data_IF_038581231735
#
_entry.id   IF_038581231735
#
_cell.length_a   1.000
_cell.length_b   1.000
_cell.length_c   1.000
_cell.angle_alpha   90.00
_cell.angle_beta   90.00
_cell.angle_gamma   90.00
#
_symmetry.space_group_name_H-M   'P 1'
#
loop_
_entity.id
_entity.type
_entity.pdbx_description
1 polymer ?
#
# COMPACT_ATOMS: atom_id res chain seq x y z
N UNK A 1 -8.84 1.84 23.41
CA UNK A 1 -7.32 2.30 22.93
C UNK A 1 -7.44 3.34 22.29
N UNK A 2 -6.72 4.57 22.36
CA UNK A 2 -6.29 5.36 21.13
C UNK A 2 -5.06 5.50 20.83
N UNK A 3 -5.23 4.96 19.23
CA UNK A 3 -3.69 4.58 18.57
C UNK A 3 -2.66 6.30 18.22
N UNK A 4 -1.75 6.45 19.11
CA UNK A 4 -1.02 7.47 19.13
C UNK A 4 -0.15 7.99 17.66
N UNK A 5 0.04 6.82 17.40
CA UNK A 5 0.82 7.38 15.79
C UNK A 5 -0.18 8.39 14.99
N UNK A 6 -1.66 8.10 15.06
CA UNK A 6 -2.43 9.16 14.55
C UNK A 6 -2.53 10.49 14.62
N UNK A 7 -2.88 11.01 15.82
CA UNK A 7 -2.01 12.28 16.39
C UNK A 7 -0.72 12.87 16.08
N UNK A 8 -0.14 11.98 16.13
CA UNK A 8 1.51 12.22 15.70
C UNK A 8 1.69 12.63 14.25
N UNK A 9 0.83 12.01 13.30
CA UNK A 9 0.57 12.52 11.91
C UNK A 9 0.06 13.40 11.65
N UNK A 10 -0.91 14.04 12.77
CA UNK A 10 -1.72 15.48 12.50
C UNK A 10 -0.99 16.66 12.80
N UNK A 11 -0.14 16.42 13.42
CA UNK A 11 1.34 17.33 14.06
C UNK A 11 1.92 17.39 13.44
N UNK A 12 2.63 16.33 12.64
CA UNK A 12 3.75 16.24 11.35
C UNK A 12 3.30 16.94 10.17
N UNK A 13 2.33 16.74 10.12
CA UNK A 13 0.67 17.50 9.18
C UNK A 13 0.91 18.74 8.95
N UNK A 14 0.76 19.43 10.06
CA UNK A 14 0.61 20.78 10.68
C UNK A 14 2.28 21.47 10.66
N UNK A 15 3.20 20.54 11.26
CA UNK A 15 4.68 21.46 10.44
C UNK A 15 4.49 22.08 8.36
N UNK A 16 3.80 20.32 7.67
CA UNK A 16 4.14 20.78 6.41
C UNK A 16 3.31 21.69 6.13
N UNK A 17 2.07 22.13 6.77
CA UNK A 17 1.05 23.37 6.80
C UNK A 17 2.14 24.78 6.89
N UNK A 18 2.11 24.87 8.08
CA UNK A 18 3.51 25.86 8.11
C UNK A 18 4.83 26.19 6.96
N UNK A 19 4.87 25.10 6.72
CA UNK A 19 6.00 25.07 5.44
C UNK A 19 5.30 25.70 4.24
N UNK A 20 4.04 25.28 3.54
CA UNK A 20 3.28 25.65 2.71
C UNK A 20 2.99 27.25 2.95
N UNK A 21 2.93 27.80 4.17
CA UNK A 21 2.33 29.31 4.50
C UNK A 21 3.64 29.83 4.36
N UNK A 22 4.72 29.85 4.85
CA UNK A 22 5.84 30.29 4.49
C UNK A 22 6.37 30.31 2.90
N UNK A 23 6.18 29.40 2.43
CA UNK A 23 6.32 29.20 0.58
C UNK A 23 5.79 30.08 -0.07
N UNK A 24 4.35 30.53 0.42
CA UNK A 24 3.37 31.30 -0.17
C UNK A 24 4.17 32.80 0.14
N UNK A 25 4.50 33.45 1.49
CA UNK A 25 5.12 34.15 1.75
C UNK A 25 6.41 34.58 0.92
N UNK A 26 7.13 33.56 0.83
CA UNK A 26 8.44 33.75 0.21
C UNK A 26 7.81 34.04 -1.56
N UNK A 27 6.92 33.71 -1.93
CA UNK A 27 6.84 34.25 -3.65
C UNK A 27 6.67 35.90 -3.60
N UNK A 28 6.36 36.76 -2.76
CA UNK A 28 6.16 37.77 -2.76
C UNK A 28 7.73 38.09 -2.96
N UNK A 29 8.82 38.26 -2.40
CA UNK A 29 10.18 38.33 -2.84
C UNK A 29 10.64 38.58 -4.43
N UNK A 30 9.93 37.91 -5.30
CA UNK A 30 10.02 38.14 -6.54
C UNK A 30 10.86 36.85 -7.34
N UNK A 31 12.29 37.47 -7.82
CA UNK A 31 13.12 36.18 -7.89
C UNK A 31 13.50 35.19 -7.05
N UNK A 32 14.64 35.57 -5.67
CA UNK A 32 14.57 35.25 -5.12
C UNK A 32 14.13 34.08 -4.15
N UNK A 33 12.70 34.87 -4.19
CA UNK A 33 11.49 34.26 -3.46
C UNK A 33 11.15 33.36 -4.08
N UNK A 34 10.60 33.24 -5.41
CA UNK A 34 11.10 31.75 -6.72
C UNK A 34 11.51 30.46 -5.88
N UNK A 35 13.04 30.68 -5.90
CA UNK A 35 13.84 30.14 -5.46
C UNK A 35 13.85 29.25 -3.73
N UNK A 36 13.52 30.44 -3.44
CA UNK A 36 12.98 29.66 -1.89
C UNK A 36 11.78 28.83 -1.52
N UNK A 37 11.01 29.28 -2.56
CA UNK A 37 9.20 28.60 -2.27
C UNK A 37 10.10 27.60 -3.00
N UNK A 38 10.39 27.53 -4.00
CA UNK A 38 10.35 25.66 -4.26
C UNK A 38 11.83 24.72 -3.72
N UNK A 39 12.31 25.21 -2.89
CA UNK A 39 13.33 24.80 -2.07
C UNK A 39 12.48 23.78 -0.74
N UNK A 40 11.79 25.28 -0.43
CA UNK A 40 10.73 24.77 0.75
C UNK A 40 9.55 23.68 0.46
N UNK A 41 8.69 23.40 -0.79
CA UNK A 41 7.94 22.97 -0.66
C UNK A 41 8.77 21.97 -1.37
N UNK A 42 9.85 21.27 -2.15
CA UNK A 42 10.48 20.42 -1.93
C UNK A 42 11.08 19.00 -1.01
N UNK A 43 11.34 20.24 0.01
CA UNK A 43 11.87 19.64 1.29
C UNK A 43 10.35 19.22 1.81
N UNK A 44 9.26 19.84 1.83
CA UNK A 44 7.77 19.65 2.53
C UNK A 44 7.18 18.23 1.87
N UNK A 45 7.27 17.97 0.78
CA UNK A 45 7.04 16.76 0.04
C UNK A 45 8.22 15.54 0.02
N UNK A 46 9.61 15.80 0.48
CA UNK A 46 10.15 14.77 0.77
C UNK A 46 9.76 14.58 2.38
N UNK A 47 9.37 15.45 3.48
CA UNK A 47 8.99 15.66 4.42
C UNK A 47 7.74 14.21 4.76
N UNK A 48 6.92 15.21 4.15
CA UNK A 48 5.34 14.69 3.51
C UNK A 48 5.41 12.74 3.79
N UNK A 49 6.12 12.57 2.27
CA UNK A 49 6.32 11.32 2.57
C UNK A 49 6.91 10.46 3.31
N UNK A 50 7.77 10.82 4.53
CA UNK A 50 8.58 10.11 5.17
C UNK A 50 7.35 9.81 6.64
N UNK A 51 6.78 10.97 6.20
CA UNK A 51 5.77 11.26 7.65
C UNK A 51 4.40 10.39 7.16
N UNK A 52 4.15 10.21 5.75
CA UNK A 52 2.92 9.13 5.79
C UNK A 52 3.22 7.54 5.67
N UNK A 53 4.43 7.06 5.37
CA UNK A 53 5.82 6.02 6.11
C UNK A 53 6.01 5.56 6.91
N UNK A 54 5.96 6.45 8.13
CA UNK A 54 6.35 6.58 9.24
C UNK A 54 4.94 6.17 10.14
N UNK A 55 3.84 7.19 9.57
CA UNK A 55 2.66 6.50 10.14
C UNK A 55 2.05 5.60 9.93
N UNK A 56 2.35 4.54 8.43
CA UNK A 56 1.76 3.31 8.45
C UNK A 56 2.32 2.47 8.85
N UNK A 57 3.73 2.49 8.79
CA UNK A 57 4.25 1.61 9.90
C UNK A 57 4.02 1.27 11.40
N UNK A 58 3.86 2.69 11.60
CA UNK A 58 3.32 2.45 13.10
C UNK A 58 1.70 2.68 13.78
N UNK A 59 0.71 3.20 12.89
CA UNK A 59 -0.31 1.83 12.83
C UNK A 59 -0.62 1.04 12.98
N UNK A 60 0.31 -0.08 11.89
CA UNK A 60 0.68 -1.29 11.93
C UNK A 60 0.94 -1.97 13.36
N UNK A 61 2.03 -1.25 13.92
CA UNK A 61 2.43 -1.61 15.04
C UNK A 61 1.92 -1.55 15.79
N UNK A 62 0.81 -0.62 16.48
CA UNK A 62 -0.02 -0.42 17.66
C UNK A 62 -1.09 -1.22 17.67
N UNK A 63 -1.85 -1.41 16.09
CA UNK A 63 -2.42 -2.69 15.97
C UNK A 63 -1.93 -3.81 16.52
N UNK A 64 -0.83 -4.38 15.97
CA UNK A 64 -0.48 -5.54 16.17
C UNK A 64 -0.20 -5.73 17.86
N UNK A 65 0.20 -4.66 18.77
CA UNK A 65 0.54 -4.47 19.94
C UNK A 65 -1.12 -4.42 20.56
N UNK A 66 -1.81 -3.65 20.28
CA UNK A 66 -3.11 -3.61 20.77
C UNK A 66 -3.71 -5.34 21.02
N UNK A 67 -3.90 -6.20 19.86
CA UNK A 67 -4.44 -7.37 19.49
C UNK A 67 -3.37 -8.16 20.55
N UNK A 68 -2.07 -7.99 20.60
CA UNK A 68 -1.33 -8.83 21.88
C UNK A 68 -1.76 -8.82 23.02
N UNK A 69 -1.92 -7.43 23.14
CA UNK A 69 -2.78 -6.62 24.65
C UNK A 69 -3.77 -7.43 25.52
N UNK A 70 -5.13 -7.03 24.31
CA UNK A 70 -6.33 -7.96 24.24
C UNK A 70 -6.23 -9.29 24.34
N UNK A 71 -5.12 -10.09 24.68
CA UNK A 71 -4.96 -11.34 24.13
C UNK A 71 -5.65 -12.07 23.20
N UNK A 72 -5.88 -11.68 21.72
CA UNK A 72 -6.84 -11.89 20.83
C UNK A 72 -6.71 -13.22 20.55
N UNK A 73 -7.71 -14.77 20.44
CA UNK A 73 -7.49 -15.62 20.03
C UNK A 73 -6.87 -15.92 18.69
N UNK A 74 -6.29 -17.12 18.27
CA UNK A 74 -5.96 -17.21 17.43
C UNK A 74 -6.63 -18.05 16.67
N UNK A 75 -7.92 -17.98 16.68
CA UNK A 75 -9.27 -18.28 15.67
C UNK A 75 -9.70 -17.59 15.64
N UNK A 76 -9.38 -16.17 16.32
CA UNK A 76 -10.09 -15.21 15.63
C UNK A 76 -9.12 -14.23 14.65
N UNK A 77 -7.79 -14.87 14.26
CA UNK A 77 -7.25 -14.01 13.37
C UNK A 77 -7.85 -13.89 12.04
N UNK A 78 -7.75 -12.88 11.04
CA UNK A 78 -7.74 -13.53 9.95
C UNK A 78 -6.47 -14.89 9.35
N UNK A 79 -7.13 -15.29 8.04
CA UNK A 79 -6.30 -16.45 7.50
C UNK A 79 -4.61 -15.67 6.88
N UNK A 80 -4.80 -14.59 6.72
CA UNK A 80 -3.30 -13.48 6.36
C UNK A 80 -2.25 -13.54 7.53
N UNK A 81 -2.94 -13.00 9.03
CA UNK A 81 -2.24 -12.48 9.79
C UNK A 81 -2.13 -14.21 10.27
N UNK A 82 -2.71 -15.07 10.50
CA UNK A 82 -2.42 -16.24 10.97
C UNK A 82 -1.97 -16.78 10.49
N UNK A 83 -1.70 -16.85 8.46
CA UNK A 83 -0.02 -17.07 8.06
C UNK A 83 0.58 -16.75 8.29
N UNK A 84 0.83 -15.29 8.83
CA UNK A 84 2.59 -14.61 8.42
C UNK A 84 2.88 -14.78 9.88
N UNK A 85 1.97 -15.15 11.31
CA UNK A 85 2.62 -16.27 12.22
C UNK A 85 3.02 -17.14 12.39
N UNK A 86 2.18 -18.23 12.05
CA UNK A 86 2.39 -19.30 11.51
C UNK A 86 4.13 -19.02 10.84
N UNK A 87 4.05 -18.68 10.00
CA UNK A 87 5.58 -18.34 8.83
C UNK A 87 7.05 -17.58 10.04
N UNK A 88 6.21 -16.78 10.51
CA UNK A 88 7.16 -16.21 11.65
C UNK A 88 7.67 -17.18 12.62
N UNK A 89 6.82 -18.34 12.86
CA UNK A 89 7.48 -19.58 14.52
C UNK A 89 8.11 -20.92 13.42
N UNK A 90 7.67 -20.47 12.80
CA UNK A 90 8.11 -21.41 11.70
C UNK A 90 10.05 -21.13 11.52
N UNK A 91 10.03 -20.18 10.62
CA UNK A 91 11.20 -19.44 10.55
C UNK A 91 12.38 -19.67 11.73
N UNK A 92 11.77 -18.96 12.81
CA UNK A 92 12.61 -19.58 14.21
C UNK A 92 12.86 -20.55 14.50
N UNK A 93 12.21 -21.31 14.37
CA UNK A 93 11.93 -22.86 14.68
C UNK A 93 13.31 -23.54 13.79
N UNK A 94 13.76 -22.99 12.97
CA UNK A 94 14.97 -23.71 12.16
C UNK A 94 16.34 -23.62 12.95
N UNK A 95 16.42 -22.72 14.25
CA UNK A 95 17.96 -22.49 15.12
C UNK A 95 17.20 -22.15 16.51
N UNK A 96 15.83 -22.53 17.02
CA UNK A 96 15.46 -22.09 18.56
C UNK A 96 14.67 -23.26 18.84
N UNK A 97 14.42 -22.78 20.51
CA UNK A 97 14.19 -24.16 21.18
C UNK A 97 12.50 -24.51 20.85
N UNK A 98 12.33 -25.91 21.08
CA UNK A 98 10.86 -26.64 20.72
C UNK A 98 9.47 -25.52 21.77
N UNK A 99 9.91 -25.01 22.49
CA UNK A 99 9.14 -24.71 23.74
C UNK A 99 8.33 -23.23 23.24
N UNK A 100 8.67 -22.88 21.65
CA UNK A 100 7.55 -22.04 21.52
C UNK A 100 6.97 -22.46 20.59
N UNK A 101 7.77 -23.81 19.72
CA UNK A 101 6.57 -24.19 18.96
C UNK A 101 5.67 -25.30 19.25
N UNK A 102 5.68 -25.22 20.43
CA UNK A 102 5.21 -26.08 21.83
C UNK A 102 3.84 -25.15 22.07
N UNK A 103 4.43 -23.71 22.21
CA UNK A 103 3.34 -23.09 22.64
C UNK A 103 2.27 -22.52 21.59
N UNK A 104 2.81 -22.36 19.97
CA UNK A 104 2.07 -21.98 19.23
C UNK A 104 1.21 -22.80 18.99
N UNK A 105 1.61 -24.71 19.18
CA UNK A 105 0.40 -25.73 19.10
C UNK A 105 -0.16 -25.81 20.33
N UNK A 106 0.17 -25.39 21.34
CA UNK A 106 -0.97 -25.21 22.04
C UNK A 106 -1.75 -24.28 22.37
N UNK A 107 -1.59 -22.75 21.47
CA UNK A 107 -2.28 -22.04 21.41
C UNK A 107 -3.58 -22.56 20.07
N UNK A 108 -2.85 -23.25 19.29
CA UNK A 108 -4.13 -23.38 18.36
C UNK A 108 -5.32 -24.52 18.89
N UNK A 109 -4.49 -25.63 19.43
CA UNK A 109 -5.12 -26.63 20.17
C UNK A 109 -6.55 -26.35 21.15
N UNK A 110 -6.28 -25.60 21.46
CA UNK A 110 -7.36 -24.75 22.66
C UNK A 110 -7.51 -23.30 22.52
N UNK A 111 -7.21 -22.85 20.87
CA UNK A 111 -7.91 -21.32 20.83
C UNK A 111 -7.47 -20.41 21.56
N UNK A 112 -6.06 -20.62 22.49
CA UNK A 112 -5.65 -19.53 23.06
C UNK A 112 -4.77 -18.24 22.03
N UNK A 113 -4.41 -17.31 22.85
CA UNK A 113 -3.78 -16.45 22.32
C UNK A 113 -2.43 -16.84 21.45
N UNK A 114 -1.81 -15.75 20.49
CA UNK A 114 -0.59 -16.01 20.41
C UNK A 114 0.16 -14.76 20.33
N UNK A 115 1.41 -14.64 20.71
CA UNK A 115 1.99 -13.49 20.31
C UNK A 115 2.13 -12.85 18.81
N UNK A 116 2.12 -11.84 18.47
CA UNK A 116 2.30 -11.31 17.00
C UNK A 116 3.68 -10.68 17.24
N UNK A 117 4.24 -10.35 16.20
CA UNK A 117 5.52 -9.88 16.08
C UNK A 117 5.07 -8.45 15.16
N UNK A 118 5.12 -7.49 16.07
CA UNK A 118 4.41 -6.30 15.28
C UNK A 118 5.48 -5.47 14.52
N UNK A 119 6.83 -5.64 14.78
CA UNK A 119 8.15 -5.05 13.48
C UNK A 119 7.89 -5.88 12.52
N UNK A 120 7.98 -7.07 12.23
CA UNK A 120 7.78 -8.05 11.40
C UNK A 120 6.60 -7.55 10.21
N UNK A 121 5.55 -7.70 11.08
CA UNK A 121 4.16 -7.16 9.81
C UNK A 121 4.52 -5.51 9.91
N UNK A 122 4.66 -4.69 10.86
CA UNK A 122 4.64 -3.52 10.24
C UNK A 122 5.73 -2.72 9.10
N UNK A 123 6.52 -4.08 8.70
CA UNK A 123 7.29 -3.57 7.48
C UNK A 123 7.54 -2.88 6.61
N UNK A 124 7.58 -1.54 6.38
CA UNK A 124 7.91 -1.01 4.85
C UNK A 124 8.68 -1.09 3.96
N UNK A 125 8.41 -1.67 2.92
CA UNK A 125 9.37 -1.84 1.90
C UNK A 125 10.36 -0.53 1.47
N UNK A 126 10.46 0.63 2.49
CA UNK A 126 11.28 1.62 2.61
C UNK A 126 9.83 2.91 1.38
N UNK A 127 9.14 2.51 0.96
CA UNK A 127 7.99 3.84 0.24
C UNK A 127 7.08 2.81 0.52
N UNK A 128 5.85 4.21 0.27
CA UNK A 128 4.55 4.33 0.78
C UNK A 128 4.36 3.63 -0.78
N UNK A 129 4.24 3.18 -1.39
CA UNK A 129 3.62 3.03 -3.06
C UNK A 129 2.64 1.96 -1.92
N UNK A 130 1.22 2.14 -3.38
CA UNK A 130 0.43 1.59 -3.34
C UNK A 130 0.48 0.05 -3.29
N UNK A 131 0.83 -0.15 -3.99
CA UNK A 131 1.47 -1.97 -3.64
C UNK A 131 1.98 -2.26 -1.95
N UNK A 132 2.80 -1.51 -1.81
CA UNK A 132 3.53 -1.50 -0.43
C UNK A 132 2.23 -1.38 0.39
N UNK A 133 1.55 -0.50 0.47
CA UNK A 133 0.62 0.27 1.07
C UNK A 133 -0.56 -1.36 1.16
N UNK A 134 -0.87 -2.13 0.37
CA UNK A 134 -1.88 -2.78 0.16
C UNK A 134 -1.22 -4.20 0.20
N UNK A 135 -0.25 -4.71 0.77
CA UNK A 135 0.28 -5.51 0.94
C UNK A 135 1.08 -5.69 2.53
N UNK A 136 0.88 -4.60 2.99
CA UNK A 136 0.94 -4.48 4.62
C UNK A 136 -0.68 -4.83 5.01
N UNK A 137 -1.29 -4.06 4.44
CA UNK A 137 -3.10 -4.30 5.21
C UNK A 137 -3.21 -5.21 5.03
N UNK A 138 -3.43 -6.24 4.06
CA UNK A 138 -3.51 -7.66 3.68
C UNK A 138 -3.22 -8.62 4.48
N UNK A 139 -1.33 -8.35 4.92
CA UNK A 139 -0.88 -8.93 5.64
C UNK A 139 -1.44 -8.96 7.21
N UNK A 140 -2.29 -8.00 7.54
CA UNK A 140 -2.67 -7.94 8.86
C UNK A 140 -4.87 -8.13 8.32
N UNK A 141 -5.34 -8.59 7.42
CA UNK A 141 -6.20 -9.04 7.27
C UNK A 141 -7.39 -7.66 6.60
N UNK A 142 -6.75 -6.69 6.33
CA UNK A 142 -7.70 -5.45 5.81
C UNK A 142 -7.09 -5.55 3.53
N UNK A 143 -7.97 -6.11 3.34
CA UNK A 143 -7.67 -6.62 1.67
C UNK A 143 -8.60 -5.23 0.77
N UNK A 144 -7.60 -4.74 0.24
CA UNK A 144 -7.87 -3.66 -1.02
C UNK A 144 -8.35 -2.57 -0.39
N UNK A 145 -7.59 -2.04 0.60
CA UNK A 145 -7.42 -1.00 1.13
C UNK A 145 -7.86 0.40 0.80
N UNK A 146 -6.72 0.37 -0.44
CA UNK A 146 -6.33 1.34 -0.76
C UNK A 146 -7.91 1.73 -2.05
N UNK A 147 -8.36 0.66 -2.58
CA UNK A 147 -9.50 0.57 -3.76
C UNK A 147 -10.52 1.03 -2.92
N UNK A 148 -11.30 0.58 -1.57
CA UNK A 148 -12.06 0.91 -0.70
C UNK A 148 -12.39 1.93 -0.45
N UNK A 149 -10.94 2.74 0.30
CA UNK A 149 -11.01 3.99 0.36
C UNK A 149 -11.17 5.23 -1.17
N UNK A 150 -10.54 4.29 -2.37
CA UNK A 150 -11.13 5.09 -3.55
C UNK A 150 -12.25 5.24 -3.70
N UNK A 151 -12.99 4.38 -4.11
CA UNK A 151 -14.27 4.31 -3.98
C UNK A 151 -14.79 5.33 -3.14
N UNK A 152 -14.67 5.00 -1.98
CA UNK A 152 -15.78 6.07 -1.21
C UNK A 152 -15.51 7.29 -0.75
N UNK A 153 -14.09 7.69 -1.53
CA UNK A 153 -13.34 9.11 -1.18
C UNK A 153 -13.90 9.75 -2.92
N UNK A 154 -13.48 8.83 -3.77
CA UNK A 154 -13.47 10.08 -4.81
C UNK A 154 -14.44 9.48 -6.04
N UNK A 155 -15.88 8.46 -5.69
CA UNK A 155 -16.85 7.94 -6.18
C UNK A 155 -16.72 6.96 -7.47
N UNK A 156 -15.87 6.27 -7.06
CA UNK A 156 -15.17 5.41 -8.47
C UNK A 156 -15.62 4.43 -8.47
N UNK A 157 -15.72 3.56 -9.54
CA UNK A 157 -16.67 2.18 -9.50
C UNK A 157 -15.57 1.15 -8.83
N UNK A 158 -14.40 0.88 -9.39
CA UNK A 158 -13.70 0.12 -8.95
C UNK A 158 -11.95 1.23 -10.08
N UNK A 159 -11.18 0.87 -9.26
CA UNK A 159 -9.61 0.96 -9.17
C UNK A 159 -8.59 0.25 -10.45
N UNK A 160 -10.01 -0.64 -10.95
CA UNK A 160 -9.82 -1.96 -11.58
C UNK A 160 -10.32 -1.71 -13.12
N UNK A 161 -9.56 -2.00 -14.40
CA UNK A 161 -9.95 -2.16 -15.67
C UNK A 161 -10.24 -3.52 -16.17
N UNK A 162 -10.21 -4.20 -16.62
CA UNK A 162 -10.26 -5.49 -17.60
C UNK A 162 -9.92 -4.49 -18.66
N UNK A 163 -8.34 -5.66 -19.53
CA UNK A 163 -7.50 -5.50 -20.48
C UNK A 163 -7.79 -5.86 -21.43
N UNK A 164 -7.94 -5.43 -22.38
CA UNK A 164 -7.60 -6.38 -23.36
C UNK A 164 -6.64 -7.19 -23.56
N UNK A 165 -6.42 -8.51 -23.86
CA UNK A 165 -5.46 -9.20 -24.20
C UNK A 165 -4.93 -9.52 -25.36
N UNK A 166 -5.32 -8.56 -26.63
CA UNK A 166 -4.89 -8.44 -28.02
C UNK A 166 -4.03 -7.39 -27.84
N UNK A 167 -3.20 -7.35 -27.14
CA UNK A 167 -1.26 -6.86 -27.41
C UNK A 167 -0.69 -7.12 -28.88
N UNK A 168 0.07 -6.29 -29.27
CA UNK A 168 0.62 -5.66 -30.79
C UNK A 168 1.14 -7.31 -30.78
N UNK A 169 2.07 -8.31 -30.11
CA UNK A 169 2.69 -9.50 -29.81
C UNK A 169 1.22 -10.69 -30.40
N UNK A 170 0.53 -10.48 -29.34
CA UNK A 170 -0.67 -11.52 -29.91
C UNK A 170 -1.07 -11.04 -31.14
N UNK A 171 -1.28 -10.32 -32.12
CA UNK A 171 -1.92 -9.90 -33.50
C UNK A 171 -0.76 -10.53 -34.25
N UNK A 172 0.78 -10.44 -33.64
CA UNK A 172 2.00 -10.73 -34.96
C UNK A 172 1.86 -12.85 -34.68
N UNK A 173 1.79 -12.94 -33.27
CA UNK A 173 1.41 -14.17 -33.23
C UNK A 173 0.29 -15.09 -33.92
N UNK A 174 -0.77 -14.20 -34.09
CA UNK A 174 -1.89 -14.85 -34.82
C UNK A 174 -1.17 -14.88 -36.31
N UNK A 175 -0.60 -13.49 -36.47
CA UNK A 175 -0.41 -13.53 -37.99
C UNK A 175 1.04 -14.52 -38.57
N UNK A 176 1.80 -14.91 -37.66
CA UNK A 176 2.86 -15.76 -38.39
C UNK A 176 1.91 -17.18 -37.82
N UNK A 177 1.27 -17.55 -37.35
CA UNK A 177 0.35 -18.79 -37.31
C UNK A 177 0.00 -18.65 -38.84
N UNK A 178 -0.60 -17.58 -38.94
CA UNK A 178 -1.48 -17.66 -40.23
C UNK A 178 -0.55 -17.66 -41.94
N UNK A 179 1.02 -17.22 -41.70
CA UNK A 179 1.66 -17.45 -42.65
C UNK A 179 2.35 -18.81 -42.42
N UNK A 180 2.17 -19.92 -42.09
CA UNK A 180 2.52 -21.29 -41.88
C UNK A 180 1.70 -22.26 -42.37
N UNK A 181 0.52 -21.46 -42.89
CA UNK A 181 -0.23 -22.39 -43.76
C UNK A 181 -0.44 -23.00 -44.88
N UNK A 182 0.97 -22.61 -45.87
CA UNK A 182 1.71 -23.51 -46.97
C UNK A 182 3.02 -23.92 -46.32
N UNK A 183 2.28 -25.27 -46.03
CA UNK A 183 3.12 -26.15 -45.81
C UNK A 183 3.48 -27.17 -44.00
N UNK A 184 2.96 -26.65 -43.52
CA UNK A 184 3.25 -26.80 -41.94
C UNK A 184 2.48 -28.36 -41.66
N UNK A 185 3.57 -29.07 -40.71
CA UNK A 185 2.87 -30.50 -40.45
C UNK A 185 1.71 -30.36 -38.96
N UNK A 186 1.39 -28.81 -38.74
CA UNK A 186 0.47 -28.89 -37.59
C UNK A 186 -0.24 -27.85 -38.23
N UNK A 187 -2.06 -28.02 -37.32
CA UNK A 187 -3.09 -27.10 -37.71
C UNK A 187 -2.81 -25.83 -37.00
N UNK A 188 -2.73 -25.29 -38.59
CA UNK A 188 -2.98 -23.71 -37.81
C UNK A 188 -3.92 -23.27 -36.77
N UNK A 189 -5.35 -23.93 -37.12
CA UNK A 189 -6.33 -23.45 -35.77
C UNK A 189 -5.85 -24.28 -34.54
N UNK A 190 -5.36 -25.04 -33.73
CA UNK A 190 -4.42 -25.54 -33.00
C UNK A 190 -3.56 -24.38 -32.51
N UNK A 191 -2.69 -23.68 -33.30
CA UNK A 191 -2.04 -22.97 -32.80
C UNK A 191 -2.89 -21.51 -32.44
N UNK A 192 -3.72 -21.47 -33.22
CA UNK A 192 -4.58 -20.08 -32.95
C UNK A 192 -5.79 -20.25 -31.69
N UNK A 193 -5.94 -21.35 -31.63
CA UNK A 193 -6.56 -22.23 -30.26
C UNK A 193 -5.88 -21.91 -28.92
N UNK A 194 -4.67 -22.08 -29.15
CA UNK A 194 -3.48 -22.75 -28.19
C UNK A 194 -2.79 -21.21 -28.00
N UNK A 195 -2.92 -19.81 -28.73
CA UNK A 195 -2.33 -18.80 -28.48
C UNK A 195 -3.77 -18.09 -27.51
N UNK A 196 -4.87 -18.36 -28.03
CA UNK A 196 -6.06 -17.83 -27.11
C UNK A 196 -6.01 -17.97 -26.38
N UNK A 197 -6.08 -19.60 -25.61
CA UNK A 197 -6.56 -19.95 -23.95
C UNK A 197 -5.30 -19.63 -23.35
N UNK A 198 -4.27 -19.72 -24.04
CA UNK A 198 -3.18 -19.06 -22.76
C UNK A 198 -3.19 -17.44 -22.38
N UNK A 199 -4.26 -16.75 -23.28
CA UNK A 199 -4.17 -15.29 -23.09
C UNK A 199 -5.40 -15.11 -22.95
N UNK A 200 -7.05 -16.16 -23.07
CA UNK A 200 -7.97 -15.60 -22.52
C UNK A 200 -8.48 -15.43 -21.35
N UNK A 201 -7.63 -15.77 -20.33
CA UNK A 201 -7.82 -15.17 -18.83
C UNK A 201 -7.81 -13.83 -18.57
N UNK A 202 -8.87 -12.58 -18.63
CA UNK A 202 -9.10 -11.44 -18.99
C UNK A 202 -8.42 -10.90 -17.19
N UNK A 203 -6.93 -10.06 -17.51
CA UNK A 203 -6.06 -9.50 -16.94
C UNK A 203 -6.41 -8.24 -15.84
N UNK A 204 -7.06 -8.01 -14.32
CA UNK A 204 -7.14 -7.01 -14.00
C UNK A 204 -6.05 -6.20 -14.57
N UNK A 205 -5.97 -4.53 -14.67
CA UNK A 205 -5.21 -3.77 -14.70
C UNK A 205 -5.63 -2.58 -13.96
N UNK A 206 -4.53 -2.33 -12.89
CA UNK A 206 -4.99 -0.98 -11.73
C UNK A 206 -4.60 -0.32 -12.40
N UNK A 207 -6.17 0.79 -12.94
CA UNK A 207 -5.96 2.44 -13.19
C UNK A 207 -5.41 3.06 -12.25
N UNK A 208 -5.16 4.65 -12.84
CA UNK A 208 -4.66 5.50 -12.08
C UNK A 208 -6.03 6.69 -11.68
N UNK A 209 -6.76 5.85 -10.19
CA UNK A 209 -7.65 7.05 -10.41
C UNK A 209 -7.47 7.13 -8.59
N UNK A 210 -8.83 7.81 -8.32
CA UNK A 210 -8.42 8.14 -6.70
C UNK A 210 -7.27 8.01 -5.60
N UNK A 211 -6.50 7.58 -4.75
CA UNK A 211 -5.56 7.24 -4.11
C UNK A 211 -4.69 6.91 -4.90
N UNK A 212 -4.76 5.39 -5.98
CA UNK A 212 -3.77 5.28 -6.99
C UNK A 212 -3.14 6.07 -7.11
N UNK A 213 -3.81 7.23 -8.16
CA UNK A 213 -3.59 8.08 -8.61
C UNK A 213 -2.92 9.25 -8.23
N UNK A 214 -2.72 9.47 -6.83
CA UNK A 214 -2.46 10.67 -5.74
C UNK A 214 -1.13 10.30 -5.16
N UNK A 215 -0.78 8.45 -4.89
CA UNK A 215 0.19 8.16 -4.27
C UNK A 215 1.71 8.26 -5.24
N UNK A 216 0.77 7.73 -6.51
CA UNK A 216 1.95 7.18 -7.60
C UNK A 216 2.52 9.35 -8.41
N UNK A 217 2.07 9.76 -8.32
CA UNK A 217 2.33 11.07 -8.25
C UNK A 217 2.94 11.84 -6.75
N UNK A 218 2.68 11.52 -6.22
CA UNK A 218 3.58 12.11 -4.75
C UNK A 218 5.24 11.96 -5.00
N UNK A 219 4.78 9.85 -4.94
CA UNK A 219 6.18 9.38 -5.05
C UNK A 219 7.18 9.77 -6.37
N UNK A 220 6.38 9.85 -7.34
CA UNK A 220 7.29 10.57 -8.56
C UNK A 220 7.92 11.49 -8.49
N UNK A 221 7.32 12.79 -7.95
CA UNK A 221 7.72 13.96 -7.68
C UNK A 221 8.85 13.70 -6.17
N UNK A 222 8.64 12.92 -5.20
CA UNK A 222 9.85 12.42 -4.37
C UNK A 222 10.62 12.05 -4.81
N UNK A 223 10.66 10.77 -6.04
CA UNK A 223 11.80 10.30 -6.26
C UNK A 223 12.12 11.45 -7.26
N UNK A 224 11.97 12.20 -8.08
CA UNK A 224 12.60 12.92 -8.74
C UNK A 224 13.37 14.34 -8.15
N UNK A 225 12.83 14.66 -6.93
CA UNK A 225 13.88 15.38 -6.31
C UNK A 225 14.86 14.86 -5.21
N UNK A 226 14.80 13.59 -4.94
CA UNK A 226 15.65 12.50 -4.01
C UNK A 226 16.95 12.49 -5.22
N UNK A 227 16.55 12.34 -6.95
CA UNK A 227 17.69 11.77 -7.55
C UNK A 227 18.25 12.98 -8.16
N UNK A 228 17.70 13.94 -8.06
CA UNK A 228 18.08 15.81 -8.77
C UNK A 228 17.54 15.47 -10.10
N UNK A 229 17.06 14.90 -10.39
CA UNK A 229 16.09 14.78 -11.89
C UNK A 229 15.18 15.85 -12.30
N UNK A 230 15.70 16.31 -12.94
CA UNK A 230 14.93 17.87 -13.52
C UNK A 230 14.89 18.82 -12.47
N UNK A 231 14.96 19.84 -12.65
CA UNK A 231 14.50 21.29 -11.61
C UNK A 231 12.97 20.78 -11.49
N UNK A 232 12.66 19.53 -10.94
CA UNK A 232 10.86 19.47 -10.32
C UNK A 232 10.96 20.34 -9.33
N UNK A 233 9.39 21.49 -9.79
CA UNK A 233 8.79 22.43 -9.33
C UNK A 233 7.61 21.96 -8.60
N UNK A 234 8.01 21.58 -7.78
CA UNK A 234 6.54 21.88 -6.08
C UNK A 234 5.89 23.71 -5.79
N UNK A 235 4.75 23.68 -6.25
CA UNK A 235 3.97 24.71 -5.75
C UNK A 235 3.64 24.51 -4.47
N UNK A 236 3.50 25.71 -4.07
CA UNK A 236 2.49 25.82 -2.26
C UNK A 236 1.34 24.87 -2.87
N UNK A 237 0.64 25.21 -3.62
CA UNK A 237 -0.84 24.62 -4.02
C UNK A 237 -0.77 23.15 -4.17
N UNK A 238 0.33 22.56 -5.20
CA UNK A 238 0.59 21.21 -5.23
C UNK A 238 1.00 20.44 -3.76
N UNK A 239 2.05 21.39 -2.95
CA UNK A 239 2.19 20.19 -1.53
C UNK A 239 0.94 20.53 -0.81
N UNK A 240 0.31 21.53 -0.73
CA UNK A 240 -0.77 21.67 0.13
C UNK A 240 -2.05 20.33 -0.46
N UNK A 241 -2.12 20.14 -1.73
CA UNK A 241 -2.89 19.34 -2.05
C UNK A 241 -2.37 17.88 -1.90
N UNK A 242 -1.60 17.62 -2.16
CA UNK A 242 -0.56 16.07 -1.48
C UNK A 242 -0.80 16.16 0.06
N UNK A 243 -0.26 17.49 0.87
CA UNK A 243 -1.04 17.10 2.38
C UNK A 243 -2.35 17.15 3.17
N UNK A 244 -3.26 17.66 2.20
CA UNK A 244 -4.57 17.03 2.32
C UNK A 244 -4.73 15.57 2.11
N UNK A 245 -4.64 15.07 0.98
CA UNK A 245 -4.63 13.66 0.44
C UNK A 245 -4.42 12.76 1.57
N UNK A 246 -3.08 13.23 1.93
CA UNK A 246 -2.60 12.21 3.16
C UNK A 246 -2.93 12.10 4.20
N UNK A 247 -3.58 13.50 4.71
CA UNK A 247 -4.90 13.35 5.57
C UNK A 247 -5.93 12.60 5.77
N UNK A 248 -6.70 13.06 4.74
CA UNK A 248 -7.49 12.26 4.13
C UNK A 248 -7.42 10.85 4.42
N UNK A 249 -6.60 9.95 3.47
CA UNK A 249 -6.20 8.87 3.59
C UNK A 249 -6.16 8.09 4.41
N UNK A 250 -4.62 8.95 5.75
CA UNK A 250 -4.79 8.43 6.82
C UNK A 250 -5.70 8.25 7.88
N UNK A 251 -6.78 9.19 7.55
CA UNK A 251 -7.92 9.35 8.17
C UNK A 251 -8.81 7.71 8.23
N UNK A 252 -8.89 7.57 6.53
CA UNK A 252 -9.50 6.53 6.60
C UNK A 252 -8.87 4.88 6.66
N UNK A 253 -7.42 5.21 6.59
CA UNK A 253 -6.81 3.98 7.10
C UNK A 253 -7.17 3.85 8.38
N UNK A 254 -6.99 4.99 9.41
CA UNK A 254 -6.39 4.71 10.59
C UNK A 254 -8.10 3.86 11.38
N UNK A 255 -9.47 4.54 10.63
CA UNK A 255 -10.50 4.17 10.83
C UNK A 255 -11.26 2.53 10.61
N UNK A 256 -10.39 2.21 9.23
CA UNK A 256 -10.16 0.88 8.76
C UNK A 256 -9.64 -0.49 9.77
N UNK A 257 -8.36 0.05 10.19
CA UNK A 257 -7.71 -0.46 11.37
C UNK A 257 -8.61 -0.46 12.75
N UNK A 258 -9.47 0.84 12.71
CA UNK A 258 -10.08 0.27 14.32
C UNK A 258 -10.87 -0.36 14.14
N UNK A 259 -11.89 -0.28 13.25
CA UNK A 259 -12.99 -1.21 12.78
C UNK A 259 -12.29 -2.65 13.35
N UNK A 260 -11.69 -3.26 12.30
CA UNK A 260 -11.02 -4.15 12.39
C UNK A 260 -9.94 -4.80 13.48
N UNK A 261 -9.84 -3.79 14.57
CA UNK A 261 -9.63 -4.10 15.72
C UNK A 261 -10.68 -4.66 16.65
N UNK A 262 -11.77 -4.04 16.55
CA UNK A 262 -13.58 -4.05 17.20
C UNK A 262 -13.63 -5.50 16.50
N UNK A 263 -13.52 -6.03 15.41
CA UNK A 263 -14.36 -7.27 14.93
C UNK A 263 -13.45 -8.04 15.55
N UNK A 264 -12.15 -8.47 15.81
CA UNK A 264 -11.45 -8.87 16.45
C UNK A 264 -11.50 -9.54 17.81
N UNK A 265 -11.71 -8.23 18.21
CA UNK A 265 -11.57 -8.25 19.72
C UNK A 265 -13.68 -8.55 20.18
N UNK A 266 -13.86 -8.34 19.92
CA UNK A 266 -15.80 -8.61 19.85
C UNK A 266 -16.11 -9.84 19.63
N UNK A 267 -15.19 -10.78 18.26
CA UNK A 267 -15.56 -12.24 18.43
C UNK A 267 -14.58 -13.09 19.47
N UNK A 268 -13.67 -12.78 19.96
CA UNK A 268 -13.34 -13.51 21.33
C UNK A 268 -13.73 -13.19 22.91
N UNK A 269 -15.15 -12.60 23.11
CA UNK A 269 -15.89 -12.37 24.16
C UNK A 269 -16.90 -13.42 24.06
#
# INVERSE_FOLDING_TARGET
MAMDCYSTLQDSLSEVRLIVAAAREALEEGAEGRVKCNAMTRAGLVLLCGYFEGFIRDLVEEYVDALNDEGVSVSSLPDSLFCAVLEGQVSSYRGNSLTDFISLKGAITNSGAVKLNSKVLSKTGGNPSVDNVESIFSGIGIDAIIDRLSIADYSVDSTYVLESQVDAKFKRAIEAALADVEGAAVDPVSRIVGIIEGKWQPRKKRRKVGYVSEIEELLKKRNRIAHGEGREQVTPDDLQGHCEMVAKLSSGLHDAVFQELGNMTAVGA
#
